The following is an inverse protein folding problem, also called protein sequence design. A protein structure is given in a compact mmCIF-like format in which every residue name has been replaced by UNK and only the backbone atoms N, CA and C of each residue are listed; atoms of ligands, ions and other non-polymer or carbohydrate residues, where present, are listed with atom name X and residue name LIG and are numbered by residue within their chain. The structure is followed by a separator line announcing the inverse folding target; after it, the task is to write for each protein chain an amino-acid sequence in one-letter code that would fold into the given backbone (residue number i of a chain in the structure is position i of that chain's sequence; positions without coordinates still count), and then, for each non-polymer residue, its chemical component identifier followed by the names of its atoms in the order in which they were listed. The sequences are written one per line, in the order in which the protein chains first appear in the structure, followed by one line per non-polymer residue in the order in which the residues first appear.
data_IF_010337218434
#
_entry.id   IF_010337218434
#
_cell.length_a   1.000
_cell.length_b   1.000
_cell.length_c   1.000
_cell.angle_alpha   90.00
_cell.angle_beta   90.00
_cell.angle_gamma   90.00
#
_symmetry.space_group_name_H-M   'P 1'
#
loop_
_entity.id
_entity.type
_entity.pdbx_description
1 polymer ?
#
# COMPACT_ATOMS: atom_id res chain seq x y z
N UNK A 1 4.94 -27.29 -9.78
CA UNK A 1 5.91 -26.19 -9.50
C UNK A 1 6.65 -25.47 -10.92
N UNK A 2 6.32 -25.94 -11.88
CA UNK A 2 7.08 -25.57 -13.57
C UNK A 2 5.62 -24.17 -13.57
N UNK A 3 4.51 -24.35 -13.47
CA UNK A 3 3.13 -23.23 -14.09
C UNK A 3 3.87 -22.25 -12.89
N UNK A 4 4.09 -21.62 -11.87
CA UNK A 4 4.30 -21.39 -10.79
C UNK A 4 5.87 -20.05 -11.59
N UNK A 5 6.82 -21.19 -11.48
CA UNK A 5 7.97 -20.14 -11.83
C UNK A 5 7.51 -19.51 -13.45
N UNK A 6 7.01 -20.12 -14.11
CA UNK A 6 6.51 -19.09 -15.80
C UNK A 6 5.96 -18.10 -15.43
N UNK A 7 4.64 -18.35 -14.19
CA UNK A 7 4.32 -16.83 -13.76
C UNK A 7 5.20 -15.73 -13.12
N UNK A 8 6.02 -16.64 -12.54
CA UNK A 8 7.25 -15.74 -11.98
C UNK A 8 7.97 -14.82 -12.50
N UNK A 9 8.83 -15.73 -13.94
CA UNK A 9 9.52 -14.93 -14.44
C UNK A 9 8.54 -14.10 -15.88
N UNK A 10 7.45 -14.40 -16.00
CA UNK A 10 6.33 -13.22 -16.44
C UNK A 10 6.18 -12.01 -16.02
N UNK A 11 5.51 -11.92 -15.29
CA UNK A 11 5.39 -10.98 -13.86
C UNK A 11 6.61 -10.21 -13.66
N UNK A 12 7.55 -10.82 -13.60
CA UNK A 12 8.94 -10.04 -13.18
C UNK A 12 8.99 -9.13 -14.41
N UNK A 13 9.07 -9.75 -15.72
CA UNK A 13 9.32 -9.02 -16.98
C UNK A 13 8.33 -8.20 -17.22
N UNK A 14 7.08 -8.15 -16.97
CA UNK A 14 5.91 -7.37 -17.13
C UNK A 14 6.03 -6.07 -16.10
N UNK A 15 6.92 -6.29 -15.08
CA UNK A 15 7.16 -5.38 -13.93
C UNK A 15 8.10 -4.39 -14.56
N UNK A 16 9.39 -4.73 -15.13
CA UNK A 16 10.19 -3.77 -15.51
C UNK A 16 9.80 -3.25 -16.83
N UNK A 17 8.67 -3.89 -17.81
CA UNK A 17 7.85 -2.85 -18.64
C UNK A 17 7.24 -2.08 -18.48
N UNK A 18 7.29 -2.16 -16.98
CA UNK A 18 6.02 -1.43 -16.09
C UNK A 18 4.29 -1.27 -16.88
N UNK A 19 4.18 -2.57 -16.84
CA UNK A 19 2.97 -3.53 -17.57
C UNK A 19 2.23 -3.84 -16.36
N UNK A 20 2.03 -3.00 -15.28
CA UNK A 20 1.26 -3.61 -13.73
C UNK A 20 0.33 -4.64 -14.07
N UNK A 21 -0.89 -3.95 -15.27
CA UNK A 21 -1.99 -5.22 -15.15
C UNK A 21 -1.70 -6.46 -15.43
N UNK A 22 -0.62 -6.39 -15.97
CA UNK A 22 0.17 -8.01 -16.38
C UNK A 22 0.47 -8.55 -14.73
N UNK A 23 1.01 -7.91 -14.14
CA UNK A 23 1.81 -7.92 -12.56
C UNK A 23 0.62 -8.20 -11.70
N UNK A 24 0.02 -7.64 -11.49
CA UNK A 24 -1.69 -7.84 -11.26
C UNK A 24 -2.17 -9.26 -11.35
N UNK A 25 -2.16 -9.32 -12.45
CA UNK A 25 -3.16 -10.49 -12.77
C UNK A 25 -2.47 -12.11 -12.45
N UNK A 26 -0.92 -11.71 -13.15
CA UNK A 26 -0.39 -13.11 -12.74
C UNK A 26 0.13 -13.59 -10.79
N UNK A 27 0.40 -12.45 -9.96
CA UNK A 27 0.51 -12.02 -8.98
C UNK A 27 -0.79 -12.88 -8.18
N UNK A 28 -2.06 -12.37 -8.55
CA UNK A 28 -3.03 -13.21 -8.19
C UNK A 28 -3.54 -13.90 -8.17
N UNK A 29 -2.98 -14.83 -9.56
CA UNK A 29 -3.00 -16.53 -10.00
C UNK A 29 -2.57 -16.96 -9.05
N UNK A 30 -1.14 -16.55 -8.79
CA UNK A 30 0.22 -17.38 -7.90
C UNK A 30 -0.40 -17.58 -6.46
N UNK A 31 -1.03 -16.22 -5.27
CA UNK A 31 -1.80 -16.27 -4.57
C UNK A 31 -2.79 -17.31 -4.89
N UNK A 32 -3.79 -16.92 -5.91
CA UNK A 32 -4.68 -18.53 -5.59
C UNK A 32 -4.20 -19.74 -5.24
N UNK A 33 -2.77 -19.87 -6.39
CA UNK A 33 -2.76 -21.48 -6.24
C UNK A 33 -1.62 -21.40 -4.64
N UNK A 34 -1.08 -20.33 -4.10
CA UNK A 34 -0.76 -20.64 -2.84
C UNK A 34 -2.08 -21.50 -1.80
N UNK A 35 -2.87 -20.19 -1.64
CA UNK A 35 -4.29 -20.35 -0.97
C UNK A 35 -4.26 -21.61 -1.03
N UNK A 36 -4.46 -22.28 -2.27
CA UNK A 36 -5.60 -23.74 -2.87
C UNK A 36 -4.82 -24.70 -2.18
N UNK A 37 -3.13 -25.07 -2.16
CA UNK A 37 -2.11 -25.81 -1.20
C UNK A 37 -1.90 -25.67 -0.24
N UNK A 38 -2.48 -24.70 0.37
CA UNK A 38 -2.68 -24.78 1.63
C UNK A 38 -3.64 -25.41 2.56
N UNK A 39 -4.94 -24.89 1.95
CA UNK A 39 -6.17 -25.88 2.02
C UNK A 39 -6.28 -27.09 1.80
N UNK A 40 -5.34 -27.74 0.70
CA UNK A 40 -5.51 -28.93 0.18
C UNK A 40 -4.58 -30.14 0.66
N UNK A 41 -3.41 -28.99 0.59
CA UNK A 41 -2.50 -30.01 1.13
C UNK A 41 -1.96 -31.11 2.27
N UNK A 42 -2.03 -32.55 2.10
CA UNK A 42 -2.13 -33.40 3.39
C UNK A 42 -0.89 -33.16 4.41
N UNK A 43 0.16 -32.89 3.83
CA UNK A 43 1.37 -32.60 4.84
C UNK A 43 1.88 -31.65 4.76
N UNK A 44 2.23 -31.07 6.14
CA UNK A 44 3.06 -29.67 6.46
C UNK A 44 3.90 -29.25 5.99
N UNK A 45 4.74 -30.07 5.36
CA UNK A 45 5.93 -30.00 4.66
C UNK A 45 5.88 -29.28 3.20
N UNK A 46 4.94 -29.54 2.61
CA UNK A 46 4.22 -29.36 1.32
C UNK A 46 3.51 -28.33 1.71
N UNK A 47 2.83 -27.65 2.72
CA UNK A 47 2.62 -26.54 2.74
C UNK A 47 3.62 -25.63 2.89
N UNK A 48 4.76 -25.63 3.75
CA UNK A 48 5.84 -24.72 3.71
C UNK A 48 6.47 -24.75 2.14
N UNK A 49 6.95 -25.48 1.52
CA UNK A 49 7.55 -25.44 -0.16
C UNK A 49 7.12 -24.14 -1.21
N UNK A 50 5.90 -24.24 -0.79
CA UNK A 50 4.78 -23.12 -1.76
C UNK A 50 5.03 -21.88 -1.26
N UNK A 51 4.45 -22.15 0.47
CA UNK A 51 3.81 -21.27 0.76
C UNK A 51 5.29 -19.90 1.30
N UNK A 52 5.97 -20.28 1.74
CA UNK A 52 7.33 -19.50 1.81
C UNK A 52 7.33 -18.56 0.71
N UNK A 53 7.06 -18.25 -0.61
CA UNK A 53 6.91 -17.12 -1.30
C UNK A 53 5.52 -16.47 -1.41
N UNK A 54 4.91 -16.67 -0.69
CA UNK A 54 3.41 -15.63 -0.31
C UNK A 54 3.62 -14.30 -0.42
N UNK A 55 5.25 -14.03 0.87
CA UNK A 55 4.56 -12.89 1.08
C UNK A 55 5.66 -11.84 -0.02
N UNK A 56 6.79 -12.88 -0.80
CA UNK A 56 7.00 -11.70 -1.66
C UNK A 56 6.43 -11.82 -2.90
N UNK A 57 5.26 -12.80 -3.56
CA UNK A 57 4.48 -12.07 -4.66
C UNK A 57 3.31 -11.03 -4.23
N UNK A 58 3.04 -11.22 -2.80
CA UNK A 58 2.29 -9.60 -2.23
C UNK A 58 2.65 -8.98 -2.13
N UNK A 59 4.17 -8.78 -2.04
CA UNK A 59 4.88 -7.36 -1.86
C UNK A 59 5.08 -7.10 -3.54
N UNK A 60 5.22 -8.02 -4.73
CA UNK A 60 4.94 -7.64 -5.34
C UNK A 60 3.81 -7.05 -6.73
N UNK A 61 2.84 -7.61 -5.94
CA UNK A 61 1.34 -7.30 -6.14
C UNK A 61 0.93 -5.81 -6.14
N UNK A 62 1.01 -5.70 -4.75
CA UNK A 62 0.84 -4.89 -4.02
C UNK A 62 1.70 -3.28 -4.49
N UNK A 63 3.41 -4.00 -5.26
CA UNK A 63 3.63 -3.01 -5.47
C UNK A 63 3.37 -2.23 -7.21
N UNK A 64 2.92 -3.46 -8.02
CA UNK A 64 2.14 -2.97 -9.26
C UNK A 64 1.35 -2.47 -8.96
N UNK A 65 0.06 -2.41 -8.08
CA UNK A 65 -0.90 -1.80 -7.72
C UNK A 65 -0.50 -0.30 -7.75
N UNK A 66 0.10 -0.29 -6.61
CA UNK A 66 0.54 1.38 -6.26
C UNK A 66 1.21 2.06 -7.21
N UNK A 67 1.75 1.54 -7.88
CA UNK A 67 2.53 2.22 -8.87
C UNK A 67 1.24 2.43 -9.91
N UNK A 68 0.63 1.75 -10.08
CA UNK A 68 -0.11 1.91 -11.66
C UNK A 68 -1.03 3.50 -10.85
N UNK A 69 -1.58 3.20 -9.49
CA UNK A 69 -2.43 4.41 -8.60
C UNK A 69 -1.58 5.69 -8.79
N UNK A 70 -0.36 5.51 -8.64
CA UNK A 70 0.99 6.65 -8.51
C UNK A 70 1.11 7.23 -10.00
N UNK A 71 1.06 6.76 -11.24
CA UNK A 71 1.10 7.22 -12.63
C UNK A 71 -0.35 8.12 -13.08
N UNK A 72 -1.52 7.22 -12.37
CA UNK A 72 -2.73 8.40 -12.00
C UNK A 72 -2.75 9.14 -11.18
N UNK A 73 -1.51 9.86 -10.62
CA UNK A 73 -1.46 10.38 -9.47
C UNK A 73 -1.97 10.90 -8.23
N UNK A 74 -2.58 9.37 -7.99
CA UNK A 74 -3.79 8.87 -6.99
C UNK A 74 -2.73 7.95 -5.63
N UNK A 75 -2.15 9.01 -5.13
CA UNK A 75 -1.02 8.68 -3.73
C UNK A 75 -1.82 7.87 -2.69
N UNK A 76 -3.03 8.19 -2.47
CA UNK A 76 -3.98 8.19 -1.57
C UNK A 76 -4.48 6.03 -2.06
N UNK A 77 -4.98 6.19 -3.00
CA UNK A 77 -5.29 4.76 -3.51
C UNK A 77 -3.66 4.18 -3.64
N UNK A 78 -2.65 4.51 -3.80
CA UNK A 78 -1.01 3.72 -3.72
C UNK A 78 -0.96 3.86 -2.53
N UNK A 79 -1.36 4.63 -1.55
CA UNK A 79 -0.80 4.05 0.16
C UNK A 79 -2.32 3.40 0.68
N UNK A 80 -3.50 2.83 0.00
CA UNK A 80 -4.34 1.76 0.68
C UNK A 80 -3.65 0.67 0.40
N UNK A 81 -3.72 0.72 -1.02
CA UNK A 81 -2.52 -1.08 -1.15
C UNK A 81 -1.36 -1.30 -0.88
N UNK A 82 -0.96 -0.18 -0.15
CA UNK A 82 0.41 -0.69 0.19
C UNK A 82 -0.07 -1.16 1.85
N UNK A 83 -0.89 -0.78 2.27
CA UNK A 83 -1.58 -1.10 3.68
C UNK A 83 -2.14 -2.47 3.42
N UNK A 84 -2.94 -2.50 2.86
CA UNK A 84 -3.28 -4.12 2.39
C UNK A 84 -2.56 -5.02 2.16
N UNK A 85 -1.20 -4.92 1.48
CA UNK A 85 0.26 -5.27 1.44
C UNK A 85 0.19 -5.70 2.46
N UNK A 86 0.77 -4.87 3.68
CA UNK A 86 1.43 -5.14 4.94
C UNK A 86 0.44 -6.47 5.67
N UNK A 87 -0.60 -5.45 5.39
CA UNK A 87 -1.18 -6.25 6.67
C UNK A 87 -1.19 -7.80 6.24
N UNK A 88 -1.76 -7.87 4.72
CA UNK A 88 -1.56 -9.39 4.03
C UNK A 88 -0.38 -10.32 4.59
N UNK A 89 1.20 -9.57 4.70
CA UNK A 89 2.35 -10.44 4.96
C UNK A 89 1.91 -10.91 6.53
N UNK A 90 1.69 -9.63 7.43
CA UNK A 90 1.29 -9.48 9.14
C UNK A 90 0.07 -10.86 9.28
N UNK A 91 -0.76 -11.12 8.30
CA UNK A 91 -1.69 -12.38 8.69
C UNK A 91 -0.31 -13.41 8.14
N UNK A 92 0.34 -13.79 7.52
CA UNK A 92 1.02 -14.85 6.62
C UNK A 92 1.71 -14.90 8.23
N UNK A 93 2.66 -13.84 8.34
CA UNK A 93 3.69 -13.90 9.72
C UNK A 93 2.92 -14.48 10.65
N UNK A 94 2.00 -14.11 11.29
CA UNK A 94 0.61 -14.39 12.69
C UNK A 94 0.55 -16.41 12.18
N UNK A 95 0.32 -16.49 10.72
CA UNK A 95 -0.44 -17.79 10.31
C UNK A 95 0.57 -18.90 10.81
N UNK A 96 1.79 -18.40 10.62
CA UNK A 96 2.97 -19.04 10.44
C UNK A 96 4.01 -19.05 11.90
N UNK A 97 3.34 -18.42 12.82
CA UNK A 97 3.99 -17.82 14.36
C UNK A 97 5.01 -17.54 14.29
N UNK A 98 5.13 -16.43 13.28
CA UNK A 98 6.36 -15.88 12.98
C UNK A 98 6.41 -13.93 13.29
N UNK A 99 5.11 -13.83 13.93
CA UNK A 99 4.94 -12.31 14.64
C UNK A 99 6.03 -11.96 14.68
N UNK A 100 6.81 -12.50 16.02
CA UNK A 100 8.13 -11.48 16.37
C UNK A 100 9.35 -11.94 15.11
N UNK A 101 8.99 -12.07 13.99
CA UNK A 101 10.05 -11.98 13.18
C UNK A 101 10.03 -10.62 11.93
N UNK A 102 8.63 -9.81 12.33
CA UNK A 102 8.08 -9.03 11.36
C UNK A 102 9.83 -7.97 11.23
N UNK A 103 10.72 -7.49 11.87
CA UNK A 103 11.56 -7.07 11.20
C UNK A 103 12.71 -7.31 10.51
N UNK A 104 12.38 -9.58 10.53
CA UNK A 104 13.55 -9.91 9.72
C UNK A 104 13.25 -9.99 8.22
N UNK A 105 11.51 -10.12 8.30
CA UNK A 105 10.83 -10.01 6.84
C UNK A 105 11.10 -8.91 6.27
N UNK A 106 11.65 -8.80 4.90
CA UNK A 106 12.32 -8.18 4.15
C UNK A 106 11.52 -7.43 3.00
N UNK A 107 10.44 -7.90 2.31
CA UNK A 107 9.18 -7.76 2.07
C UNK A 107 8.54 -6.57 2.76
N UNK A 108 8.25 -6.75 3.88
CA UNK A 108 7.45 -6.13 5.30
C UNK A 108 8.46 -4.54 5.09
N UNK A 109 9.67 -5.00 5.71
CA UNK A 109 10.30 -3.97 5.61
C UNK A 109 10.59 -2.85 4.42
N UNK A 110 10.57 -3.55 3.35
CA UNK A 110 10.38 -2.63 2.34
C UNK A 110 9.15 -2.08 2.05
N UNK A 111 7.91 -2.61 2.06
CA UNK A 111 6.66 -1.72 2.29
C UNK A 111 6.01 -0.86 2.95
N UNK A 112 7.02 -1.21 4.42
CA UNK A 112 6.75 -0.04 5.42
C UNK A 112 7.77 1.17 5.44
N UNK A 113 9.20 0.89 4.46
CA UNK A 113 9.55 2.18 4.13
C UNK A 113 8.99 2.87 3.38
N UNK A 114 8.80 1.94 2.24
CA UNK A 114 8.32 2.88 1.08
C UNK A 114 7.14 3.27 1.11
N UNK A 115 5.84 2.81 2.54
CA UNK A 115 4.62 3.72 2.61
C UNK A 115 5.42 5.31 3.10
N UNK A 116 5.86 4.84 4.03
CA UNK A 116 6.23 6.69 4.30
C UNK A 116 7.11 7.34 3.24
N UNK A 117 7.79 6.89 2.44
CA UNK A 117 8.43 8.05 1.62
C UNK A 117 7.70 8.15 0.55
N UNK A 118 5.69 7.70 0.19
CA UNK A 118 4.71 8.09 -0.78
C UNK A 118 4.40 9.05 0.32
N UNK A 119 4.32 8.94 1.33
CA UNK A 119 3.53 9.74 2.23
C UNK A 119 4.83 10.88 2.29
N UNK A 120 5.35 11.28 2.66
CA UNK A 120 6.49 12.16 2.69
C UNK A 120 6.85 12.99 1.67
N UNK A 121 6.63 11.82 0.61
CA UNK A 121 6.48 13.13 -0.99
C UNK A 121 5.42 13.32 -1.56
N UNK A 122 4.48 12.86 -1.15
CA UNK A 122 2.57 13.48 -1.35
C UNK A 122 2.68 14.93 -1.38
N UNK A 123 2.20 15.66 -2.67
CA UNK A 123 2.07 16.83 -2.88
C UNK A 123 1.25 17.01 -1.42
N UNK A 124 1.31 17.95 -0.54
CA UNK A 124 0.71 18.69 0.57
C UNK A 124 -0.61 19.32 -0.07
N UNK A 125 -1.85 18.43 0.21
CA UNK A 125 -2.74 19.58 0.25
C UNK A 125 -2.90 20.69 0.32
N UNK A 126 -3.65 21.90 -0.24
CA UNK A 126 -4.06 23.00 0.27
C UNK A 126 -4.46 23.07 1.63
N UNK A 127 -5.38 21.82 2.13
CA UNK A 127 -5.74 21.66 3.60
C UNK A 127 -4.60 21.64 4.35
N UNK A 128 -3.78 20.64 4.06
CA UNK A 128 -2.67 19.74 5.06
C UNK A 128 -1.74 21.12 5.15
N UNK A 129 -1.09 22.06 4.00
CA UNK A 129 -0.26 23.12 4.02
C UNK A 129 -0.64 24.33 5.03
N UNK A 130 -2.47 24.64 4.94
CA UNK A 130 -3.05 25.43 5.89
C UNK A 130 -2.68 24.63 7.08
N UNK A 131 -3.02 23.69 7.84
CA UNK A 131 -3.13 23.21 8.89
C UNK A 131 -1.22 23.36 9.41
N UNK A 132 -0.08 23.05 8.74
CA UNK A 132 0.90 23.52 9.06
C UNK A 132 1.19 25.12 9.13
N UNK A 133 0.80 25.91 8.49
CA UNK A 133 0.68 27.28 8.13
C UNK A 133 -0.28 27.84 9.68
N UNK A 134 -0.94 27.28 10.06
CA UNK A 134 -1.54 27.47 11.00
C UNK A 134 -0.91 27.20 12.59
N UNK A 135 -0.02 25.65 12.49
CA UNK A 135 0.78 25.61 13.53
C UNK A 135 1.90 26.53 13.87
N UNK A 136 2.38 26.62 12.45
CA UNK A 136 3.56 27.92 12.86
C UNK A 136 3.41 29.04 12.93
N UNK A 137 2.45 29.40 12.78
CA UNK A 137 1.70 30.99 12.92
C UNK A 137 1.27 31.23 14.60
N UNK A 138 0.97 29.81 15.22
CA UNK A 138 0.69 29.68 16.48
C UNK A 138 2.07 29.59 17.73
N UNK A 139 2.83 28.90 16.59
CA UNK A 139 3.80 28.64 17.16
C UNK A 139 5.18 30.21 17.04
N UNK A 140 4.96 31.12 16.70
CA UNK A 140 5.25 32.39 16.07
C UNK A 140 3.95 33.38 16.94
N UNK A 141 3.02 33.17 17.41
CA UNK A 141 2.37 33.87 18.61
C UNK A 141 1.82 34.95 17.36
N UNK A 142 1.57 34.93 15.99
CA UNK A 142 0.89 34.98 14.93
C UNK A 142 -0.69 34.81 15.07
N UNK A 143 -1.33 35.10 15.97
CA UNK A 143 -2.60 34.91 16.46
C UNK A 143 -3.72 35.74 15.19
N UNK A 144 -3.46 36.33 14.58
CA UNK A 144 -3.87 37.08 13.43
C UNK A 144 -3.85 36.47 12.30
N UNK A 145 -2.79 36.01 11.99
CA UNK A 145 -2.43 35.11 10.82
C UNK A 145 -2.81 33.79 11.28
N UNK A 146 -3.01 33.32 12.39
CA UNK A 146 -3.49 31.94 12.62
C UNK A 146 -5.27 31.96 12.72
N UNK A 147 -5.80 33.08 13.22
CA UNK A 147 -7.39 33.33 12.92
C UNK A 147 -7.44 33.30 11.44
N UNK A 148 -6.71 33.68 10.53
CA UNK A 148 -6.83 34.06 8.96
C UNK A 148 -7.12 32.55 8.18
N UNK A 149 -6.10 31.48 9.17
CA UNK A 149 -5.63 30.42 8.59
C UNK A 149 -6.61 29.37 8.60
N UNK A 150 -7.12 29.91 9.84
CA UNK A 150 -8.29 28.96 10.36
C UNK A 150 -9.68 29.10 9.55
N UNK A 151 -9.98 30.27 9.47
CA UNK A 151 -11.35 30.40 8.88
C UNK A 151 -11.38 29.61 7.02
N UNK A 152 -9.93 29.80 6.64
CA UNK A 152 -9.74 28.88 5.74
C UNK A 152 -9.58 28.06 5.39
N UNK A 153 -9.21 27.11 6.41
CA UNK A 153 -9.74 26.09 6.43
C UNK A 153 -10.83 25.65 6.94
N UNK A 154 -11.74 26.05 7.90
CA UNK A 154 -13.33 25.63 7.86
C UNK A 154 -14.07 25.94 6.46
N UNK A 155 -13.79 26.84 5.93
CA UNK A 155 -13.90 26.98 4.40
C UNK A 155 -13.97 26.04 3.10
N UNK A 156 -12.43 25.40 3.51
CA UNK A 156 -11.90 24.61 2.68
C UNK A 156 -12.69 23.13 2.96
N UNK A 157 -12.49 22.38 4.11
CA UNK A 157 -13.19 22.04 4.72
C UNK A 157 -15.02 21.33 3.80
N UNK A 158 -15.60 23.07 4.85
CA UNK A 158 -17.06 23.02 4.37
C UNK A 158 -17.33 22.47 2.41
N UNK A 159 -16.14 22.55 1.93
CA UNK A 159 -16.58 22.79 0.50
C UNK A 159 -16.32 21.00 -0.20
N UNK A 160 -15.25 20.81 0.74
CA UNK A 160 -15.20 19.05 0.46
C UNK A 160 -16.28 17.98 0.78
N UNK A 161 -17.21 19.04 1.69
CA UNK A 161 -18.21 18.15 2.42
C UNK A 161 -19.40 18.21 0.87
N UNK A 162 -19.40 19.32 0.85
CA UNK A 162 -20.57 19.45 -0.30
C UNK A 162 -20.36 18.89 -1.58
N UNK A 163 -18.80 18.65 -2.29
CA UNK A 163 -19.03 17.93 -3.27
C UNK A 163 -18.98 16.14 -3.09
N UNK A 164 -18.99 16.14 -1.71
CA UNK A 164 -19.37 13.97 -1.28
C UNK A 164 -21.08 13.85 -1.08
N UNK A 165 -21.86 14.78 -1.22
CA UNK A 165 -23.55 14.46 -1.03
C UNK A 165 -23.50 13.99 -2.70
N UNK A 166 -23.97 12.90 -2.75
CA UNK A 166 -24.64 12.31 -3.84
C UNK A 166 -25.73 13.08 -4.83
N UNK A 167 -25.51 13.38 -5.88
CA UNK A 167 -26.88 14.41 -6.69
C UNK A 167 -28.05 13.82 -6.64
N UNK A 168 -29.03 13.13 -6.19
CA UNK A 168 -30.46 12.67 -6.08
C UNK A 168 -30.74 11.98 -7.96
#
# INVERSE_FOLDING_TARGET
MQEGRQYYQRYLAAFHLQRYDLVVRDTERNLRLFAFVVRHAARPRDKIEFDQYRPYVMMMRTRALALDSLAKNDSAQAISHIDEGIEGIRAFLKDYEQSDHEAECMELGFLLRWKRDIESNRPRGPLERLEQQLELAVALEDYEEAARIRDQLVRLRGTEIASSEPHP
#
